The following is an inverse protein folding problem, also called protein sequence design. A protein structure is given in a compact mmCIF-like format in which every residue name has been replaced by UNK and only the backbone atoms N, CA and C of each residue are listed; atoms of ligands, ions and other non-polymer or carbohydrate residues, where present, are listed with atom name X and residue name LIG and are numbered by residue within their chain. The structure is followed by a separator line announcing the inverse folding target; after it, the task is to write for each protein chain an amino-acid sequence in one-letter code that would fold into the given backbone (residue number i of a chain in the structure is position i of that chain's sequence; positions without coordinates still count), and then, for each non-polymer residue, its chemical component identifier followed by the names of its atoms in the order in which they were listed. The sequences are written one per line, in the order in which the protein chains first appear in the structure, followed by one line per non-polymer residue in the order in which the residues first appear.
data_IF_881268446076
#
_entry.id   IF_881268446076
#
_cell.length_a   1.000
_cell.length_b   1.000
_cell.length_c   1.000
_cell.angle_alpha   90.00
_cell.angle_beta   90.00
_cell.angle_gamma   90.00
#
_symmetry.space_group_name_H-M   'P 1'
#
loop_
_entity.id
_entity.type
_entity.pdbx_description
1 polymer ?
#
# COMPACT_ATOMS: atom_id res chain seq x y z
N UNK A 1 -22.39 20.27 18.61
CA UNK A 1 -21.29 19.42 17.61
C UNK A 1 -19.82 19.98 17.38
N UNK A 2 -18.93 19.66 17.30
CA UNK A 2 -17.92 20.45 16.38
C UNK A 2 -18.62 20.64 15.48
N UNK A 3 -17.65 21.49 14.43
CA UNK A 3 -17.60 21.60 13.08
C UNK A 3 -16.36 21.86 12.46
N UNK A 4 -15.79 20.61 11.40
CA UNK A 4 -14.72 21.04 10.54
C UNK A 4 -14.97 21.25 9.40
N UNK A 5 -13.74 21.38 8.49
CA UNK A 5 -14.05 21.86 6.83
C UNK A 5 -13.64 20.41 6.53
N UNK A 6 -12.97 20.07 6.74
CA UNK A 6 -12.30 18.18 6.19
C UNK A 6 -12.35 17.45 7.42
N UNK A 7 -13.20 16.37 7.99
CA UNK A 7 -13.03 15.39 8.38
C UNK A 7 -11.59 13.86 7.51
N UNK A 8 -10.44 13.44 8.46
CA UNK A 8 -10.13 12.64 7.46
C UNK A 8 -10.08 11.28 8.70
N UNK A 9 -10.53 10.02 8.21
CA UNK A 9 -10.82 8.45 8.54
C UNK A 9 -9.28 7.76 8.16
N UNK A 10 -8.83 7.69 8.74
CA UNK A 10 -7.11 6.31 9.65
C UNK A 10 -6.48 7.56 9.29
N UNK A 11 -5.34 7.22 10.22
CA UNK A 11 -4.23 7.60 10.36
C UNK A 11 -2.76 7.41 9.78
N UNK A 12 -3.65 6.57 8.40
CA UNK A 12 -2.20 6.16 7.94
C UNK A 12 -1.71 6.99 6.73
N UNK A 13 -0.80 6.43 5.93
CA UNK A 13 0.35 7.65 5.05
C UNK A 13 -0.76 8.36 4.44
N UNK A 14 -1.94 7.53 3.73
CA UNK A 14 -2.78 8.26 2.70
C UNK A 14 -3.46 9.44 3.42
N UNK A 15 -4.02 9.20 4.58
CA UNK A 15 -5.04 10.03 5.77
C UNK A 15 -4.09 10.99 6.36
N UNK A 16 -2.35 10.91 6.32
CA UNK A 16 -1.54 11.92 7.13
C UNK A 16 -1.38 13.23 6.43
N UNK A 17 -1.41 12.26 4.85
CA UNK A 17 -0.62 13.36 3.90
C UNK A 17 -2.18 13.83 3.54
N UNK A 18 -3.40 13.56 3.47
CA UNK A 18 -4.46 14.04 2.80
C UNK A 18 -4.74 15.24 4.27
N UNK A 19 -4.52 14.86 5.70
CA UNK A 19 -4.46 15.62 6.39
C UNK A 19 -4.37 17.39 6.69
N UNK A 20 -2.72 16.49 6.46
CA UNK A 20 -1.25 17.40 6.11
C UNK A 20 -1.59 18.81 5.57
N UNK A 21 -2.02 18.18 3.94
CA UNK A 21 -1.84 19.27 2.95
C UNK A 21 -3.79 19.73 3.20
N UNK A 22 -4.51 19.47 3.48
CA UNK A 22 -5.87 20.40 3.61
C UNK A 22 -5.72 21.05 4.64
N UNK A 23 -4.78 21.03 5.74
CA UNK A 23 -4.29 21.95 6.83
C UNK A 23 -3.47 22.92 7.14
N UNK A 24 -2.22 22.77 5.68
CA UNK A 24 -1.56 23.90 5.05
C UNK A 24 -2.70 24.50 4.03
N UNK A 25 -3.68 24.37 3.29
CA UNK A 25 -4.15 25.29 2.87
C UNK A 25 -5.57 25.91 3.12
N UNK A 26 -5.14 25.91 4.49
CA UNK A 26 -5.87 26.54 5.60
C UNK A 26 -7.68 25.97 5.85
N UNK A 27 -7.94 24.94 5.96
CA UNK A 27 -8.80 24.31 6.03
C UNK A 27 -8.73 23.78 7.71
N UNK A 28 -9.91 23.69 8.42
CA UNK A 28 -10.05 23.24 9.32
C UNK A 28 -10.11 21.90 9.84
N UNK A 29 -8.83 21.22 10.19
CA UNK A 29 -9.01 19.30 9.79
C UNK A 29 -9.03 18.66 10.80
N UNK A 30 -9.70 17.50 11.17
CA UNK A 30 -9.93 16.44 12.32
C UNK A 30 -9.50 15.08 11.14
N UNK A 31 -8.24 14.48 11.81
CA UNK A 31 -7.68 13.53 11.57
C UNK A 31 -8.28 12.26 12.44
N UNK A 32 -9.00 11.39 12.39
CA UNK A 32 -9.24 10.30 13.13
C UNK A 32 -9.04 9.08 12.94
N UNK A 33 -8.19 8.32 14.44
CA UNK A 33 -7.55 7.04 13.96
C UNK A 33 -8.38 6.29 14.89
N UNK A 34 -8.57 5.12 14.52
CA UNK A 34 -9.01 3.63 15.17
C UNK A 34 -8.36 3.38 16.52
N UNK A 35 -6.96 3.26 15.95
CA UNK A 35 -6.50 2.75 17.28
C UNK A 35 -5.72 3.72 18.22
N UNK A 36 -5.64 3.50 19.51
CA UNK A 36 -5.06 4.19 20.22
C UNK A 36 -3.38 4.76 20.22
N UNK A 37 -2.98 4.67 18.88
CA UNK A 37 -1.41 4.62 18.82
C UNK A 37 -1.47 4.71 17.22
N UNK A 38 -1.01 5.58 16.49
CA UNK A 38 -0.48 6.01 15.09
C UNK A 38 0.66 4.97 15.07
N UNK A 39 0.36 4.17 13.61
CA UNK A 39 1.53 3.31 13.14
C UNK A 39 1.28 2.07 13.89
N UNK A 40 -0.19 1.59 14.51
CA UNK A 40 -0.63 0.51 15.65
C UNK A 40 0.31 0.22 16.03
N UNK A 41 0.16 -0.79 16.95
CA UNK A 41 1.42 -1.66 18.36
C UNK A 41 2.29 -2.53 17.11
N UNK A 42 1.80 -2.87 16.01
CA UNK A 42 2.76 -3.67 15.15
C UNK A 42 2.46 -2.96 13.85
N UNK A 43 3.34 -2.38 13.37
CA UNK A 43 3.27 -2.11 11.54
C UNK A 43 4.53 -2.84 11.04
N UNK A 44 4.59 -3.37 9.73
CA UNK A 44 5.40 -3.80 8.89
C UNK A 44 6.11 -3.18 8.68
N UNK A 45 7.71 -2.91 8.62
CA UNK A 45 8.45 -2.42 8.18
C UNK A 45 8.55 -2.59 6.75
N UNK A 46 8.74 -1.49 5.66
CA UNK A 46 9.43 -1.88 4.16
C UNK A 46 10.49 -1.24 3.89
N UNK A 47 10.40 -2.09 2.48
CA UNK A 47 12.13 -1.57 1.57
C UNK A 47 11.88 -0.51 0.85
N UNK A 48 12.10 0.34 1.07
CA UNK A 48 12.42 1.61 -0.28
C UNK A 48 13.69 2.16 -0.48
N UNK A 49 13.24 2.71 -2.00
CA UNK A 49 14.62 3.51 -2.59
C UNK A 49 15.16 4.63 -1.63
N UNK A 50 16.55 5.02 -2.01
CA UNK A 50 17.07 6.33 -1.44
C UNK A 50 16.10 7.26 -1.87
N UNK A 51 15.34 7.66 -2.98
CA UNK A 51 14.73 8.49 -3.97
C UNK A 51 13.28 8.72 -2.81
N UNK A 52 13.08 7.68 -2.27
CA UNK A 52 11.73 7.69 -1.33
C UNK A 52 12.27 8.52 -0.29
N UNK A 53 13.31 8.71 0.62
CA UNK A 53 13.90 9.38 1.43
C UNK A 53 14.03 10.57 1.58
N UNK A 54 14.38 10.74 0.27
CA UNK A 54 14.49 12.23 0.42
C UNK A 54 13.10 13.07 0.27
N UNK A 55 12.05 12.19 0.71
CA UNK A 55 11.19 13.47 0.69
C UNK A 55 11.18 13.25 2.34
N UNK A 56 11.72 13.04 3.30
CA UNK A 56 12.57 13.99 4.73
C UNK A 56 12.04 12.52 5.62
N UNK A 57 11.78 11.48 5.07
CA UNK A 57 11.78 10.39 6.39
C UNK A 57 12.89 9.59 6.61
N UNK A 58 14.37 10.22 6.67
CA UNK A 58 15.34 9.82 7.36
C UNK A 58 15.08 8.82 8.86
N UNK A 59 14.52 9.39 9.43
CA UNK A 59 14.41 9.07 10.87
C UNK A 59 13.75 7.63 10.97
N UNK A 60 12.90 7.53 10.23
CA UNK A 60 12.56 6.15 10.15
C UNK A 60 12.84 4.91 9.40
N UNK A 61 14.54 5.09 9.05
CA UNK A 61 15.03 3.85 8.36
C UNK A 61 15.85 3.85 9.50
N UNK A 62 15.76 2.34 9.46
CA UNK A 62 16.46 1.03 10.10
C UNK A 62 17.65 -0.09 9.94
N UNK A 63 17.73 0.25 8.39
CA UNK A 63 18.82 -0.59 7.88
C UNK A 63 19.19 0.03 6.25
N UNK A 64 20.15 -0.28 5.99
CA UNK A 64 20.57 -0.16 4.64
C UNK A 64 20.37 -1.67 3.86
N UNK A 65 20.34 -1.61 2.80
CA UNK A 65 19.97 -2.55 1.45
C UNK A 65 21.19 -2.06 0.93
N UNK A 66 21.78 -3.57 0.55
CA UNK A 66 23.32 -3.40 -0.70
C UNK A 66 22.66 -4.53 -1.23
N UNK A 67 22.21 -5.60 -1.07
CA UNK A 67 21.26 -6.29 -2.47
C UNK A 67 20.36 -7.08 -1.70
N UNK A 68 19.59 -7.41 -2.92
CA UNK A 68 18.23 -8.37 -2.96
C UNK A 68 18.82 -9.91 -3.84
N UNK A 69 17.85 -10.68 -2.98
CA UNK A 69 17.88 -12.28 -3.32
C UNK A 69 16.14 -12.46 -3.27
N UNK A 70 16.13 -12.90 -4.88
CA UNK A 70 15.38 -13.50 -5.41
C UNK A 70 14.86 -15.13 -5.66
N UNK A 71 14.67 -16.12 -5.06
CA UNK A 71 13.95 -17.03 -4.82
C UNK A 71 12.83 -18.19 -5.79
N UNK A 72 12.53 -18.94 -6.83
CA UNK A 72 11.58 -18.83 -7.53
C UNK A 72 11.59 -20.55 -8.26
N UNK A 73 10.79 -21.78 -7.06
CA UNK A 73 10.99 -22.70 -8.37
C UNK A 73 12.58 -23.36 -8.31
N UNK A 74 12.99 -23.50 -7.44
CA UNK A 74 14.74 -23.83 -7.33
C UNK A 74 15.52 -22.73 -8.47
N UNK A 75 15.34 -21.77 -9.01
CA UNK A 75 16.04 -20.75 -9.50
C UNK A 75 16.25 -19.78 -8.37
N UNK A 76 17.59 -18.88 -8.59
CA UNK A 76 17.77 -18.02 -7.28
C UNK A 76 18.38 -17.00 -8.14
N UNK A 77 18.62 -15.59 -7.65
CA UNK A 77 18.89 -14.83 -8.22
C UNK A 77 19.12 -13.52 -7.65
N UNK A 78 20.33 -13.14 -7.42
CA UNK A 78 21.05 -11.93 -6.53
C UNK A 78 21.55 -10.92 -7.47
N UNK A 79 20.52 -9.87 -6.82
CA UNK A 79 21.10 -8.71 -7.95
C UNK A 79 21.37 -7.28 -6.81
N UNK A 80 22.68 -6.61 -7.52
CA UNK A 80 22.70 -5.30 -6.56
C UNK A 80 21.57 -4.16 -5.82
N UNK A 81 21.13 -4.31 -5.12
CA UNK A 81 20.26 -3.21 -4.52
C UNK A 81 20.57 -2.08 -3.90
N UNK A 82 19.49 -1.00 -4.06
CA UNK A 82 19.93 0.11 -2.68
C UNK A 82 19.07 0.21 -1.99
N UNK A 83 18.94 0.93 -1.28
CA UNK A 83 17.85 1.25 -0.56
C UNK A 83 17.84 1.28 0.97
N UNK A 84 16.78 1.28 1.91
CA UNK A 84 16.58 1.17 3.21
C UNK A 84 15.50 0.38 3.78
N UNK A 85 15.65 -0.07 4.57
CA UNK A 85 14.07 -0.99 5.24
C UNK A 85 13.75 0.41 6.21
N UNK A 86 12.60 0.67 6.45
CA UNK A 86 11.56 1.80 6.91
C UNK A 86 11.01 1.67 7.95
N UNK A 87 11.54 1.54 9.44
CA UNK A 87 10.27 1.32 10.33
C UNK A 87 8.79 2.20 9.64
N UNK A 88 7.41 0.93 9.91
CA UNK A 88 6.28 2.09 9.44
C UNK A 88 6.02 2.77 10.55
N UNK A 89 6.18 2.27 12.31
CA UNK A 89 5.31 2.66 13.06
C UNK A 89 6.25 3.98 13.52
N UNK A 90 7.58 4.49 13.59
CA UNK A 90 8.33 5.90 13.28
C UNK A 90 7.52 6.53 12.27
N UNK A 91 7.50 6.06 10.77
CA UNK A 91 7.12 7.01 9.73
C UNK A 91 6.11 7.17 9.67
N UNK A 92 4.76 6.36 10.24
CA UNK A 92 3.77 7.29 10.40
C UNK A 92 3.67 8.16 11.36
N UNK A 93 3.93 7.98 12.47
CA UNK A 93 4.27 8.89 13.03
C UNK A 93 4.76 10.43 12.71
N UNK A 94 5.89 10.37 12.02
CA UNK A 94 6.41 11.35 11.68
C UNK A 94 5.73 12.26 10.19
N UNK A 95 4.53 11.38 9.93
CA UNK A 95 3.60 12.01 9.20
C UNK A 95 2.65 12.39 10.00
N UNK A 96 1.89 12.02 11.08
CA UNK A 96 1.14 12.65 11.78
C UNK A 96 2.12 13.78 12.47
N UNK A 97 2.72 13.96 12.78
CA UNK A 97 3.50 14.55 13.63
C UNK A 97 3.62 16.12 12.02
N UNK A 98 3.55 16.10 10.83
CA UNK A 98 3.80 16.89 10.12
C UNK A 98 2.27 17.91 9.57
N UNK A 99 1.47 16.37 9.73
CA UNK A 99 -0.07 17.04 9.93
C UNK A 99 -0.99 17.46 10.72
N UNK A 100 -0.11 17.44 12.34
CA UNK A 100 -0.48 18.04 13.50
C UNK A 100 0.58 19.26 13.29
N UNK A 101 1.48 19.71 12.72
CA UNK A 101 2.71 20.89 12.48
C UNK A 101 1.60 22.02 11.48
N UNK A 102 1.16 21.33 10.33
CA UNK A 102 0.24 22.19 9.74
C UNK A 102 -1.09 22.65 10.28
N UNK A 103 -1.38 22.47 11.64
CA UNK A 103 -2.66 22.41 12.29
C UNK A 103 -3.46 21.37 12.26
N UNK A 104 -3.57 20.69 11.60
CA UNK A 104 -4.76 19.56 11.58
C UNK A 104 -4.81 18.57 13.20
N UNK A 105 -5.96 18.53 13.70
CA UNK A 105 -6.21 17.98 14.66
C UNK A 105 -6.49 16.50 14.73
N UNK A 106 -5.75 15.62 15.85
CA UNK A 106 -5.60 14.65 15.90
C UNK A 106 -6.60 13.92 16.64
N UNK A 107 -7.70 13.12 16.38
CA UNK A 107 -8.36 11.88 17.79
C UNK A 107 -7.38 10.22 17.37
N UNK A 108 -6.84 9.82 18.85
CA UNK A 108 -6.80 8.63 18.93
C UNK A 108 -8.14 7.71 19.40
N UNK A 109 -8.04 6.32 18.90
CA UNK A 109 -9.10 5.28 19.58
C UNK A 109 -10.64 5.99 19.32
N UNK A 110 -10.49 6.16 18.18
CA UNK A 110 -11.89 7.21 17.46
C UNK A 110 -12.53 6.12 16.72
N UNK A 111 -12.92 4.92 16.46
CA UNK A 111 -13.54 4.39 15.76
C UNK A 111 -14.75 5.17 15.03
N UNK A 112 -14.54 4.99 13.17
CA UNK A 112 -15.36 5.68 12.55
C UNK A 112 -16.38 4.45 12.01
N UNK A 113 -17.46 4.29 11.95
CA UNK A 113 -18.65 3.35 11.67
C UNK A 113 -19.02 3.54 10.41
N UNK A 114 -19.61 5.15 10.29
CA UNK A 114 -20.39 5.34 9.18
C UNK A 114 -20.96 6.63 8.71
N UNK A 115 -20.86 6.79 7.68
CA UNK A 115 -20.97 8.48 7.13
C UNK A 115 -22.19 9.16 7.57
N UNK A 116 -22.06 10.47 7.98
CA UNK A 116 -23.17 11.20 8.05
C UNK A 116 -23.98 11.45 7.46
N UNK A 117 -25.23 10.96 6.76
CA UNK A 117 -25.76 11.16 5.59
C UNK A 117 -27.11 12.66 5.94
N UNK A 118 -27.11 13.20 4.85
CA UNK A 118 -28.57 14.38 4.44
C UNK A 118 -28.46 14.56 3.33
N UNK A 119 -29.64 14.38 3.18
CA UNK A 119 -30.35 14.41 1.42
C UNK A 119 -29.39 13.84 0.77
N UNK A 120 -28.70 12.25 1.52
CA UNK A 120 -28.07 11.45 0.64
C UNK A 120 -26.41 12.35 0.19
N UNK A 121 -26.54 13.39 0.79
CA UNK A 121 -24.79 13.87 0.81
C UNK A 121 -24.16 13.24 2.43
N UNK A 122 -22.88 12.98 2.28
CA UNK A 122 -22.45 13.16 3.29
C UNK A 122 -21.67 14.45 3.78
N UNK A 123 -22.19 14.73 5.15
CA UNK A 123 -21.95 15.92 6.13
C UNK A 123 -20.82 15.46 7.26
N UNK A 124 -20.65 14.55 7.40
CA UNK A 124 -19.39 14.00 8.27
C UNK A 124 -19.67 12.56 8.37
N UNK A 125 -19.19 11.82 9.67
CA UNK A 125 -19.02 10.82 10.52
C UNK A 125 -19.82 10.61 12.16
N UNK A 126 -19.76 9.20 11.92
CA UNK A 126 -20.66 8.91 13.29
C UNK A 126 -19.46 7.82 13.56
N UNK A 127 -18.43 8.18 14.97
CA UNK A 127 -18.12 7.05 15.18
C UNK A 127 -18.60 6.68 17.08
N UNK A 128 -17.46 5.99 17.15
CA UNK A 128 -17.82 6.02 19.01
C UNK A 128 -16.43 6.15 19.85
N UNK A 129 -16.63 6.78 20.94
CA UNK A 129 -15.67 7.47 21.72
C UNK A 129 -16.11 6.71 23.30
N UNK A 130 -14.80 6.31 23.95
CA UNK A 130 -15.34 5.90 25.71
C UNK A 130 -16.99 5.27 25.85
N UNK A 131 -17.23 4.50 24.46
CA UNK A 131 -18.80 4.18 24.75
C UNK A 131 -20.03 4.99 24.54
N UNK A 132 -19.46 6.00 23.98
CA UNK A 132 -20.39 7.15 23.86
C UNK A 132 -20.47 7.20 22.13
N UNK A 133 -21.48 7.47 21.18
CA UNK A 133 -21.87 7.76 19.89
C UNK A 133 -21.67 9.23 19.47
N UNK A 134 -20.62 9.46 19.16
CA UNK A 134 -20.28 10.69 18.27
C UNK A 134 -20.60 11.05 17.28
N UNK A 135 -21.11 12.35 16.77
CA UNK A 135 -21.04 12.78 15.50
C UNK A 135 -20.40 13.80 15.04
N UNK A 136 -19.33 14.04 13.98
CA UNK A 136 -18.49 15.05 13.58
C UNK A 136 -19.01 15.65 12.62
N UNK A 137 -19.43 17.02 12.50
CA UNK A 137 -19.87 17.30 10.89
C UNK A 137 -18.44 18.25 10.26
N UNK A 138 -18.77 17.97 9.16
CA UNK A 138 -17.95 18.11 8.39
C UNK A 138 -18.26 18.69 6.83
N UNK A 139 -17.93 19.65 5.98
CA UNK A 139 -17.73 19.65 4.87
C UNK A 139 -17.88 18.66 3.77
N UNK A 140 -16.73 18.09 3.98
CA UNK A 140 -15.79 16.95 3.03
C UNK A 140 -15.54 15.95 3.96
N UNK A 141 -15.52 14.71 3.70
CA UNK A 141 -14.65 13.70 4.82
C UNK A 141 -14.17 13.17 3.50
N UNK A 142 -13.18 12.58 4.26
CA UNK A 142 -11.85 11.94 3.12
C UNK A 142 -11.59 10.40 4.12
N UNK A 143 -12.00 9.50 3.13
CA UNK A 143 -12.12 7.91 3.91
C UNK A 143 -10.77 7.82 2.83
N UNK A 144 -9.25 7.24 4.20
CA UNK A 144 -8.21 6.81 4.21
C UNK A 144 -8.28 5.74 5.35
N UNK A 145 -9.61 5.08 5.39
CA UNK A 145 -9.44 3.82 6.47
C UNK A 145 -8.81 2.44 6.08
N UNK A 146 -7.91 2.21 4.88
CA UNK A 146 -7.91 1.65 4.31
C UNK A 146 -8.91 0.19 3.30
N UNK A 147 -8.08 -0.72 3.66
CA UNK A 147 -9.13 -2.23 3.06
C UNK A 147 -9.22 -3.35 3.88
N UNK A 148 -10.03 -3.86 3.80
CA UNK A 148 -10.33 -5.13 4.04
C UNK A 148 -10.77 -5.37 5.93
N UNK A 149 -10.83 -4.44 6.13
CA UNK A 149 -11.32 -4.90 7.68
C UNK A 149 -13.02 -4.41 7.97
N UNK A 150 -13.46 -4.64 9.10
CA UNK A 150 -15.10 -4.82 9.20
C UNK A 150 -15.33 -2.75 8.98
N UNK A 151 -14.34 -2.24 9.51
CA UNK A 151 -14.52 -0.77 9.70
C UNK A 151 -13.43 0.52 8.64
N UNK A 152 -13.41 -0.69 7.86
CA UNK A 152 -12.28 -0.06 6.53
C UNK A 152 -13.45 0.57 5.21
N UNK A 153 -12.67 1.21 4.61
CA UNK A 153 -13.62 1.24 3.11
C UNK A 153 -14.85 1.60 3.59
N UNK A 154 -15.26 2.87 4.23
CA UNK A 154 -17.05 3.51 4.11
C UNK A 154 -17.55 3.51 3.05
N UNK A 155 -16.76 4.02 2.14
CA UNK A 155 -17.07 4.62 0.65
C UNK A 155 -17.23 3.35 -0.22
N UNK A 156 -16.39 2.36 -0.05
CA UNK A 156 -16.30 1.38 -0.96
C UNK A 156 -17.55 0.51 -0.84
N UNK A 157 -17.90 0.45 0.74
CA UNK A 157 -18.99 -0.11 1.04
C UNK A 157 -20.60 -0.06 0.28
N UNK A 158 -20.50 1.38 -0.46
CA UNK A 158 -21.61 1.33 -0.84
C UNK A 158 -21.62 1.20 -2.89
N UNK A 159 -20.41 0.05 -3.02
CA UNK A 159 -20.11 -0.31 -4.35
C UNK A 159 -19.51 -1.75 -3.99
N UNK A 160 -20.41 -1.93 -3.49
CA UNK A 160 -20.48 -3.95 -2.58
C UNK A 160 -19.41 -4.41 -1.64
N UNK A 161 -18.40 -3.00 -1.52
CA UNK A 161 -17.56 -3.72 -0.15
C UNK A 161 -16.42 -4.38 -1.13
N UNK A 162 -15.96 -5.23 0.05
CA UNK A 162 -14.69 -5.99 -0.76
C UNK A 162 -14.78 -7.69 -0.98
N UNK A 163 -14.13 -8.24 -1.88
CA UNK A 163 -14.25 -9.57 -2.45
C UNK A 163 -13.12 -10.25 -1.77
N UNK A 164 -13.31 -11.33 -1.31
CA UNK A 164 -12.36 -11.96 -0.80
C UNK A 164 -11.36 -12.37 -1.67
N UNK A 165 -11.60 -12.96 -2.84
CA UNK A 165 -10.81 -13.44 -4.01
C UNK A 165 -9.76 -12.18 -4.21
N UNK A 166 -10.04 -10.67 -4.11
CA UNK A 166 -9.22 -9.42 -4.29
C UNK A 166 -8.80 -9.77 -3.44
N UNK A 167 -8.40 -10.03 -2.05
CA UNK A 167 -7.43 -9.77 -0.86
C UNK A 167 -6.27 -10.59 -0.85
N UNK A 168 -5.51 -9.55 -0.73
CA UNK A 168 -3.99 -9.85 -0.18
C UNK A 168 -4.26 -9.95 1.52
N UNK A 169 -3.97 -11.27 2.05
CA UNK A 169 -3.77 -11.72 3.56
C UNK A 169 -2.08 -11.67 3.66
N UNK A 170 -1.79 -10.58 4.89
CA UNK A 170 -0.54 -10.82 5.29
C UNK A 170 -0.50 -10.98 6.58
N UNK A 171 0.82 -11.66 7.25
CA UNK A 171 1.14 -11.99 8.38
C UNK A 171 2.99 -11.22 8.08
N UNK A 172 3.19 -11.34 9.35
CA UNK A 172 4.72 -10.73 9.50
C UNK A 172 5.24 -11.01 11.00
N UNK A 173 6.48 -11.70 11.13
CA UNK A 173 6.93 -11.38 13.01
C UNK A 173 8.19 -10.82 12.85
N UNK A 174 8.61 -9.86 13.57
CA UNK A 174 9.49 -8.83 14.23
C UNK A 174 10.34 -10.31 14.65
N UNK A 175 11.46 -10.74 14.19
CA UNK A 175 12.37 -11.75 14.50
C UNK A 175 13.49 -11.07 15.43
N UNK A 176 14.09 -11.73 16.46
CA UNK A 176 15.21 -11.51 17.19
C UNK A 176 16.04 -12.73 17.01
N UNK A 177 17.36 -11.97 17.31
CA UNK A 177 18.49 -13.21 17.26
C UNK A 177 19.00 -13.92 16.05
N UNK A 178 18.29 -12.94 14.50
CA UNK A 178 18.57 -13.53 13.37
C UNK A 178 19.77 -12.54 12.96
N UNK A 179 20.27 -13.13 12.50
CA UNK A 179 22.02 -13.10 11.80
C UNK A 179 22.25 -11.58 11.32
N UNK A 180 22.88 -11.16 10.99
CA UNK A 180 22.79 -9.14 10.67
C UNK A 180 23.49 -9.66 9.25
N UNK A 181 23.10 -9.15 8.65
CA UNK A 181 22.79 -8.81 6.95
C UNK A 181 21.97 -7.45 6.68
N UNK A 182 22.81 -6.95 5.22
CA UNK A 182 22.01 -6.19 4.30
C UNK A 182 21.10 -6.64 2.70
N UNK A 183 21.04 -7.70 3.03
CA UNK A 183 20.18 -8.42 2.36
C UNK A 183 18.74 -8.55 2.19
N UNK A 184 18.10 -7.90 1.23
CA UNK A 184 16.45 -8.30 1.46
C UNK A 184 16.19 -9.82 0.67
N UNK A 185 15.57 -10.77 1.25
CA UNK A 185 15.28 -12.01 0.52
C UNK A 185 13.68 -12.06 0.18
N UNK A 186 13.52 -12.38 -0.55
CA UNK A 186 12.05 -12.84 -1.12
C UNK A 186 11.96 -14.37 -1.74
N UNK A 187 11.26 -14.75 -1.53
CA UNK A 187 10.62 -16.21 -2.29
C UNK A 187 8.99 -16.07 -2.84
N UNK A 188 8.98 -16.37 -3.79
CA UNK A 188 7.94 -16.59 -4.75
C UNK A 188 7.58 -18.20 -5.18
N UNK A 189 6.54 -18.67 -3.98
CA UNK A 189 5.86 -19.98 -4.40
C UNK A 189 4.66 -19.90 -3.76
N UNK A 190 3.81 -20.41 -4.64
CA UNK A 190 2.58 -20.88 -4.86
C UNK A 190 1.84 -21.76 -3.46
N UNK A 191 2.87 -22.47 -2.95
CA UNK A 191 2.25 -23.54 -1.63
C UNK A 191 2.63 -22.42 -0.51
N UNK A 192 3.59 -21.97 0.10
CA UNK A 192 3.57 -21.05 1.40
C UNK A 192 2.76 -19.44 1.04
N UNK A 193 2.79 -18.77 -0.30
CA UNK A 193 2.32 -17.91 -0.53
C UNK A 193 1.68 -17.39 -2.11
N UNK A 194 0.01 -17.48 -2.01
CA UNK A 194 -0.32 -18.25 -3.94
C UNK A 194 -0.25 -17.04 -4.53
N UNK A 195 -0.07 -16.23 -5.34
CA UNK A 195 0.03 -14.82 -6.40
C UNK A 195 0.53 -14.12 -4.86
N UNK A 196 1.28 -14.48 -4.03
CA UNK A 196 2.12 -13.14 -3.12
C UNK A 196 4.29 -13.86 -3.23
N UNK A 197 4.24 -13.48 -1.50
CA UNK A 197 5.65 -13.72 -1.19
C UNK A 197 6.16 -13.87 -0.15
N UNK A 198 7.31 -14.60 0.32
CA UNK A 198 7.35 -14.58 1.71
C UNK A 198 8.68 -13.61 1.39
N UNK A 199 9.25 -12.98 2.56
CA UNK A 199 10.16 -12.06 2.58
C UNK A 199 10.67 -11.90 4.19
N UNK A 200 12.20 -11.82 3.96
CA UNK A 200 12.88 -11.37 5.38
C UNK A 200 13.60 -10.18 5.12
N UNK A 201 13.13 -8.63 5.70
CA UNK A 201 13.95 -7.33 5.80
C UNK A 201 14.99 -7.36 6.88
N UNK A 202 16.00 -6.76 6.73
CA UNK A 202 17.30 -6.62 7.86
C UNK A 202 16.34 -5.11 8.64
N UNK A 203 16.49 -5.11 9.96
CA UNK A 203 15.93 -4.50 10.98
C UNK A 203 17.16 -4.13 11.55
N UNK A 204 18.59 -3.86 11.32
CA UNK A 204 19.46 -3.78 11.89
C UNK A 204 19.83 -4.68 13.00
N UNK A 205 20.85 -4.31 13.73
CA UNK A 205 21.34 -5.44 14.68
C UNK A 205 21.35 -6.86 14.89
N UNK A 206 20.42 -7.22 15.82
CA UNK A 206 20.04 -8.72 15.31
C UNK A 206 18.56 -9.47 15.24
N UNK A 207 18.07 -7.95 14.50
CA UNK A 207 16.84 -7.90 14.46
C UNK A 207 16.07 -8.29 12.50
N UNK A 208 15.04 -9.30 12.06
CA UNK A 208 14.54 -8.89 11.12
C UNK A 208 13.20 -9.18 11.26
N UNK A 209 12.69 -8.41 10.04
CA UNK A 209 11.32 -9.00 9.46
C UNK A 209 10.93 -9.68 8.89
N UNK A 210 10.18 -11.05 9.20
CA UNK A 210 9.64 -12.35 8.47
C UNK A 210 8.43 -12.21 7.85
N UNK A 211 7.85 -12.27 6.97
CA UNK A 211 6.50 -11.76 6.51
C UNK A 211 6.41 -12.68 5.51
N UNK A 212 4.69 -13.31 5.18
CA UNK A 212 4.18 -13.91 4.12
C UNK A 212 3.23 -12.70 3.76
N UNK A 213 2.24 -13.13 2.03
CA UNK A 213 1.60 -12.19 1.60
C UNK A 213 1.27 -12.93 0.38
N UNK A 214 -0.30 -13.40 0.39
CA UNK A 214 -1.46 -14.45 -0.19
C UNK A 214 -2.60 -13.99 -0.20
N UNK A 215 -2.70 -14.47 -1.79
CA UNK A 215 -4.77 -14.50 -1.98
C UNK A 215 -5.02 -15.89 -1.41
N UNK A 216 -6.18 -15.52 -0.46
CA UNK A 216 -6.68 -17.34 0.04
C UNK A 216 -5.97 -17.72 0.98
N UNK A 217 -5.11 -16.77 1.94
CA UNK A 217 -4.47 -17.41 2.16
C UNK A 217 -4.55 -17.55 3.88
N UNK A 218 -3.81 -18.44 5.13
CA UNK A 218 -3.89 -18.47 6.55
C UNK A 218 -2.92 -18.28 6.69
N UNK A 219 -2.28 -16.76 6.79
CA UNK A 219 -1.11 -16.32 6.85
C UNK A 219 0.00 -16.56 7.73
N UNK A 220 -0.90 -17.09 9.38
CA UNK A 220 0.12 -17.35 10.44
C UNK A 220 0.30 -18.88 10.17
N UNK A 221 -0.43 -19.53 9.47
CA UNK A 221 -0.09 -20.97 9.47
C UNK A 221 1.02 -21.20 8.30
N UNK A 222 0.92 -20.45 7.57
CA UNK A 222 2.35 -20.33 6.34
C UNK A 222 3.49 -19.94 7.09
N UNK A 223 3.74 -18.74 7.80
CA UNK A 223 4.89 -18.43 8.10
C UNK A 223 5.32 -19.09 9.12
N UNK A 224 4.97 -19.62 9.76
CA UNK A 224 5.36 -21.64 10.74
C UNK A 224 5.96 -22.42 9.94
N UNK A 225 5.16 -23.00 8.78
CA UNK A 225 4.95 -23.76 7.68
C UNK A 225 6.74 -23.22 7.06
N UNK A 226 6.44 -22.42 6.55
CA UNK A 226 7.54 -21.98 5.73
C UNK A 226 8.85 -21.97 6.76
N UNK A 227 9.12 -21.95 7.72
CA UNK A 227 10.26 -21.74 8.98
C UNK A 227 10.60 -23.26 9.20
N UNK A 228 9.73 -23.70 9.15
CA UNK A 228 9.80 -25.05 9.47
C UNK A 228 10.44 -26.13 8.11
N UNK A 229 10.26 -25.98 7.07
CA UNK A 229 10.68 -26.53 5.73
C UNK A 229 11.46 -25.70 5.27
N UNK A 230 11.44 -24.34 5.06
CA UNK A 230 12.85 -23.87 4.31
C UNK A 230 13.87 -23.51 5.10
N UNK A 231 13.37 -22.79 6.74
CA UNK A 231 14.97 -22.69 7.60
C UNK A 231 15.59 -21.57 7.29
N UNK A 232 15.06 -20.44 7.09
CA UNK A 232 16.58 -19.44 6.12
C UNK A 232 17.51 -19.48 7.08
N UNK A 233 18.82 -19.15 6.49
CA UNK A 233 20.01 -19.09 6.75
C UNK A 233 20.08 -18.34 8.46
N UNK A 234 19.39 -17.39 7.71
CA UNK A 234 19.25 -15.58 9.03
C UNK A 234 18.40 -15.99 10.01
N UNK A 235 17.23 -16.62 9.58
CA UNK A 235 16.50 -16.87 10.48
C UNK A 235 16.69 -18.72 11.59
N UNK A 236 17.66 -18.96 11.26
CA UNK A 236 18.32 -20.64 12.31
C UNK A 236 17.83 -20.39 13.71
N UNK A 237 18.33 -19.17 14.16
CA UNK A 237 18.00 -19.08 15.67
C UNK A 237 17.31 -18.24 16.37
N UNK A 238 16.27 -17.60 15.06
CA UNK A 238 15.55 -16.24 15.12
C UNK A 238 14.47 -16.75 16.39
N UNK A 239 13.64 -15.68 17.26
CA UNK A 239 12.67 -15.84 17.82
C UNK A 239 11.87 -14.89 17.57
N UNK A 240 10.26 -15.19 17.15
CA UNK A 240 9.55 -13.85 17.15
C UNK A 240 9.22 -13.55 18.31
N UNK A 241 9.51 -12.31 18.56
CA UNK A 241 9.47 -11.13 19.71
C UNK A 241 8.10 -10.05 19.47
N UNK A 242 7.49 -9.80 17.83
CA UNK A 242 6.49 -9.21 17.85
C UNK A 242 5.73 -10.02 16.64
N UNK A 243 4.51 -9.96 16.36
CA UNK A 243 3.57 -10.23 15.60
C UNK A 243 2.42 -9.07 14.91
N UNK A 244 2.17 -9.20 13.26
CA UNK A 244 1.49 -7.85 13.15
C UNK A 244 0.88 -8.40 11.49
N UNK A 245 -0.31 -8.07 11.59
CA UNK A 245 -1.43 -9.04 10.39
C UNK A 245 -1.87 -7.40 9.69
N UNK A 246 -1.97 -7.65 8.73
CA UNK A 246 -2.91 -6.54 8.00
C UNK A 246 -3.24 -7.58 6.67
N UNK A 247 -4.15 -6.62 5.44
CA UNK A 247 -4.47 -7.07 4.49
C UNK A 247 -4.70 -5.76 3.85
N UNK A 248 -4.44 -5.70 2.14
CA UNK A 248 -5.38 -4.78 1.35
C UNK A 248 -5.78 -5.55 0.19
N UNK A 249 -6.61 -4.83 -0.47
CA UNK A 249 -6.99 -5.03 -1.83
C UNK A 249 -6.53 -4.77 -3.05
N UNK A 250 -6.82 -5.96 -3.84
CA UNK A 250 -6.13 -5.87 -5.18
C UNK A 250 -7.90 -5.85 -6.32
N UNK A 251 -8.95 -5.03 -5.52
CA UNK A 251 -9.84 -5.21 -6.82
C UNK A 251 -9.84 -4.27 -7.89
N UNK A 252 -10.67 -3.81 -8.14
CA UNK A 252 -10.71 -2.66 -9.49
C UNK A 252 -10.47 -1.67 -8.90
N UNK A 253 -9.52 -0.94 -9.67
CA UNK A 253 -9.11 0.57 -8.95
C UNK A 253 -9.77 1.63 -10.12
N UNK A 254 -10.83 1.04 -10.58
CA UNK A 254 -11.32 1.92 -12.01
C UNK A 254 -12.70 2.48 -11.45
N UNK A 255 -13.06 1.71 -10.37
CA UNK A 255 -14.21 2.15 -9.47
C UNK A 255 -14.72 3.72 -8.73
N UNK A 256 -15.55 4.64 -8.79
CA UNK A 256 -15.51 6.15 -8.20
C UNK A 256 -14.61 5.58 -6.92
N UNK A 257 -14.31 6.93 -6.71
CA UNK A 257 -12.91 7.36 -5.92
C UNK A 257 -13.42 8.78 -5.16
N UNK A 258 -14.72 9.34 -5.61
CA UNK A 258 -15.47 10.63 -4.81
C UNK A 258 -17.16 10.28 -5.17
N UNK A 259 -17.72 10.93 -4.06
CA UNK A 259 -18.79 10.77 -4.02
C UNK A 259 -19.37 12.17 -3.87
N UNK A 260 -20.82 12.37 -3.08
CA UNK A 260 -21.34 13.88 -2.56
C UNK A 260 -20.62 13.86 -1.48
N UNK A 261 -20.22 14.85 -1.14
CA UNK A 261 -19.33 15.06 0.04
C UNK A 261 -18.25 14.44 0.88
N UNK A 262 -17.74 13.53 -0.22
CA UNK A 262 -16.54 12.02 0.37
C UNK A 262 -15.53 11.76 -0.80
N UNK A 263 -14.36 11.76 -0.54
CA UNK A 263 -13.10 11.24 -1.26
C UNK A 263 -12.42 9.75 -0.41
N UNK A 264 -12.58 9.47 -1.44
CA UNK A 264 -11.72 7.70 -0.58
C UNK A 264 -10.30 7.70 -1.24
N UNK A 265 -9.58 7.22 -0.63
CA UNK A 265 -8.15 7.50 -0.54
C UNK A 265 -7.12 6.36 -0.47
N UNK A 266 -6.19 5.67 -0.68
CA UNK A 266 -5.58 4.47 -0.71
C UNK A 266 -6.19 3.56 -0.78
N UNK A 267 -5.33 2.10 0.32
CA UNK A 267 -6.36 1.20 0.47
C UNK A 267 -8.25 1.61 0.30
N UNK A 268 -8.77 2.36 0.86
CA UNK A 268 -10.04 2.15 0.62
C UNK A 268 -10.67 2.79 -1.15
N UNK A 269 -10.08 2.97 -1.53
CA UNK A 269 -10.60 3.64 -2.73
C UNK A 269 -9.31 2.74 -4.04
N UNK A 270 -9.09 1.54 -3.58
CA UNK A 270 -8.21 0.30 -4.13
C UNK A 270 -6.93 1.10 -4.66
N UNK A 271 -6.34 2.04 -4.27
CA UNK A 271 -5.23 2.41 -4.80
C UNK A 271 -3.99 1.99 -3.80
N UNK A 272 -3.70 0.31 -4.33
CA UNK A 272 -2.72 -0.35 -3.41
C UNK A 272 -1.90 -1.11 -5.39
N UNK A 273 -0.56 -1.34 -4.62
CA UNK A 273 0.36 -2.01 -5.76
C UNK A 273 0.13 -3.29 -4.91
N UNK A 274 0.74 -3.95 -6.12
CA UNK A 274 0.89 -5.46 -5.96
C UNK A 274 1.86 -5.76 -5.84
N UNK A 275 3.10 -5.45 -6.19
CA UNK A 275 4.53 -6.26 -6.50
C UNK A 275 5.12 -4.75 -4.88
N UNK A 276 5.02 -3.87 -4.65
CA UNK A 276 5.36 -3.20 -4.01
C UNK A 276 4.95 -2.70 -2.44
N UNK A 277 5.38 -1.49 -1.80
CA UNK A 277 4.08 -1.17 -0.44
C UNK A 277 3.26 -0.14 -0.73
N UNK A 278 3.41 0.09 -1.97
CA UNK A 278 1.99 1.36 -2.59
C UNK A 278 2.16 2.61 -1.56
N UNK A 279 3.50 2.51 -0.87
CA UNK A 279 3.74 4.09 0.06
C UNK A 279 3.80 5.17 -0.49
N UNK A 280 4.42 5.53 -1.46
CA UNK A 280 4.29 6.32 -2.87
C UNK A 280 3.32 6.91 -2.60
N UNK A 281 2.40 5.98 -3.90
CA UNK A 281 0.58 6.21 -4.34
C UNK A 281 0.24 6.60 -3.01
N UNK A 282 -0.03 5.97 -2.00
CA UNK A 282 -0.74 6.79 -0.71
C UNK A 282 -0.08 7.93 -0.52
N UNK A 283 0.94 8.11 -0.51
CA UNK A 283 1.13 10.26 0.07
C UNK A 283 0.90 10.64 -1.18
N UNK A 284 0.99 10.42 -2.62
CA UNK A 284 0.65 11.25 -3.89
C UNK A 284 -0.90 11.62 -3.70
N UNK A 285 -1.71 10.45 -3.75
CA UNK A 285 -3.24 10.46 -3.81
C UNK A 285 -3.60 11.10 -2.80
N UNK A 286 -2.88 10.92 -1.14
CA UNK A 286 -3.73 11.57 0.14
C UNK A 286 -3.52 12.97 -0.26
N UNK A 287 -2.22 13.78 -0.86
CA UNK A 287 -1.68 15.01 -0.75
C UNK A 287 -2.53 15.54 -1.67
N UNK A 288 -3.13 14.81 -2.60
CA UNK A 288 -3.72 15.35 -3.87
C UNK A 288 -5.49 15.50 -3.46
N UNK A 289 -5.98 14.62 -2.68
CA UNK A 289 -7.31 14.49 -1.81
C UNK A 289 -7.29 15.89 -1.04
N UNK A 290 -6.43 16.08 -0.33
CA UNK A 290 -6.68 17.23 0.86
C UNK A 290 -6.47 18.57 -0.12
N UNK A 291 -5.85 18.79 -1.14
CA UNK A 291 -5.58 20.04 -1.95
C UNK A 291 -7.22 20.32 -2.47
N UNK A 292 -8.00 18.69 -3.13
CA UNK A 292 -9.36 19.26 -3.97
C UNK A 292 -9.92 19.39 -2.71
N UNK A 293 -10.40 18.84 -1.98
CA UNK A 293 -11.16 19.00 -0.61
C UNK A 293 -11.13 20.32 -0.63
N UNK A 294 -10.17 21.21 0.27
CA UNK A 294 -9.77 22.61 0.43
C UNK A 294 -10.48 23.45 -0.59
N UNK A 295 -10.27 22.99 -1.99
CA UNK A 295 -10.31 23.77 -3.51
C UNK A 295 -11.66 23.66 -3.64
N UNK A 296 -12.53 22.77 -3.03
CA UNK A 296 -13.87 22.88 -3.53
C UNK A 296 -14.61 23.18 -2.30
N UNK A 297 -14.39 23.20 -1.24
CA UNK A 297 -15.04 24.21 0.14
C UNK A 297 -14.89 25.43 -0.48
N UNK A 298 -13.87 25.79 -0.98
CA UNK A 298 -13.31 27.27 -1.34
C UNK A 298 -14.71 27.96 -2.41
N UNK A 299 -14.53 26.87 -3.14
CA UNK A 299 -15.60 27.06 -4.57
C UNK A 299 -17.37 27.27 -4.01
N UNK A 300 -17.33 26.57 -2.85
CA UNK A 300 -18.57 26.25 -2.91
C UNK A 300 -19.23 25.15 -3.30
N UNK A 301 -18.95 24.44 -3.98
CA UNK A 301 -19.11 22.76 -4.56
C UNK A 301 -18.25 21.81 -3.89
N UNK A 302 -18.60 20.83 -2.64
CA UNK A 302 -18.44 19.88 -2.33
C UNK A 302 -19.38 18.58 -2.27
N UNK A 303 -19.90 18.76 -3.97
CA UNK A 303 -20.48 17.92 -4.76
C UNK A 303 -19.52 17.26 -5.02
N UNK A 304 -20.51 15.91 -6.11
CA UNK A 304 -19.38 14.81 -6.61
C UNK A 304 -18.80 15.88 -7.80
N UNK A 305 -19.34 16.55 -7.84
CA UNK A 305 -18.75 17.39 -9.54
C UNK A 305 -17.67 18.44 -8.68
N UNK A 306 -17.43 19.07 -8.20
CA UNK A 306 -16.40 19.47 -7.28
C UNK A 306 -15.53 18.85 -7.06
N UNK A 307 -15.73 17.55 -6.06
CA UNK A 307 -14.41 16.58 -5.97
C UNK A 307 -14.02 15.83 -7.01
N UNK A 308 -14.51 15.62 -8.16
CA UNK A 308 -14.23 15.41 -9.22
C UNK A 308 -12.66 15.72 -9.84
N UNK A 309 -12.50 16.59 -9.91
CA UNK A 309 -10.69 17.18 -9.93
C UNK A 309 -9.86 16.07 -9.37
N UNK A 310 -9.87 15.61 -7.92
CA UNK A 310 -9.15 14.28 -7.35
C UNK A 310 -9.24 13.42 -8.12
N UNK A 311 -10.03 12.48 -8.72
CA UNK A 311 -10.53 11.52 -9.41
C UNK A 311 -9.94 11.67 -10.92
N UNK A 312 -9.84 12.35 -11.56
CA UNK A 312 -9.24 12.72 -12.65
C UNK A 312 -7.57 12.80 -12.80
N UNK A 313 -7.07 13.52 -11.22
CA UNK A 313 -5.56 13.57 -11.65
C UNK A 313 -4.80 12.18 -11.05
N UNK A 314 -5.69 11.37 -10.05
CA UNK A 314 -4.81 10.42 -9.75
C UNK A 314 -5.11 9.42 -10.77
N UNK A 315 -6.26 9.28 -11.39
CA UNK A 315 -6.64 8.29 -12.68
C UNK A 315 -5.83 8.01 -13.75
N UNK A 316 -5.70 9.77 -14.21
CA UNK A 316 -4.60 10.23 -15.08
C UNK A 316 -2.87 9.91 -14.92
N UNK A 317 -2.44 9.96 -13.61
CA UNK A 317 -1.23 9.70 -12.97
C UNK A 317 -0.91 8.08 -12.64
N UNK A 318 -1.63 7.38 -12.64
CA UNK A 318 -1.72 5.83 -11.77
C UNK A 318 -2.33 4.86 -12.28
N UNK A 319 -3.88 5.12 -13.19
CA UNK A 319 -4.49 4.21 -13.55
C UNK A 319 -4.04 2.96 -14.23
N UNK A 320 -3.49 3.54 -15.14
CA UNK A 320 -3.01 2.49 -16.00
C UNK A 320 -1.72 1.95 -15.62
N UNK A 321 -0.86 2.38 -14.75
CA UNK A 321 0.36 1.45 -14.29
C UNK A 321 -0.68 0.27 -13.44
N UNK A 322 -1.77 0.73 -12.35
CA UNK A 322 -2.37 -0.47 -11.11
C UNK A 322 -2.99 -1.25 -12.39
N UNK A 323 -3.82 -0.92 -13.28
CA UNK A 323 -4.44 -2.01 -14.31
C UNK A 323 -3.40 -2.67 -14.95
N UNK A 324 -2.13 -2.27 -15.45
CA UNK A 324 -1.34 -2.82 -15.51
C UNK A 324 -0.87 -4.02 -14.73
N UNK A 325 -0.37 -3.82 -13.75
CA UNK A 325 -0.09 -4.53 -12.42
C UNK A 325 -0.84 -5.73 -11.97
N UNK A 326 -1.96 -5.17 -11.87
CA UNK A 326 -3.11 -6.20 -11.88
C UNK A 326 -3.53 -7.14 -12.81
N UNK A 327 -3.46 -6.73 -14.28
CA UNK A 327 -2.94 -7.91 -15.27
C UNK A 327 -1.80 -8.53 -15.61
N UNK A 328 -0.56 -8.12 -15.00
CA UNK A 328 0.53 -9.17 -15.11
C UNK A 328 0.52 -9.96 -13.76
N UNK A 329 0.04 -9.63 -12.59
CA UNK A 329 -0.01 -10.40 -11.43
C UNK A 329 -1.23 -11.54 -11.95
N UNK A 330 -2.38 -11.34 -12.78
CA UNK A 330 -2.86 -12.33 -12.66
C UNK A 330 -2.40 -13.31 -13.98
N UNK A 331 -2.00 -12.86 -14.51
CA UNK A 331 -0.87 -13.86 -15.75
C UNK A 331 0.15 -14.37 -14.93
N UNK A 332 0.80 -14.07 -14.27
CA UNK A 332 1.43 -14.56 -13.36
C UNK A 332 1.41 -16.30 -12.72
N UNK A 333 0.11 -15.38 -12.03
CA UNK A 333 -0.88 -16.39 -11.26
C UNK A 333 -1.42 -17.89 -11.76
N UNK A 334 -1.84 -17.84 -12.98
CA UNK A 334 -2.13 -18.92 -14.05
C UNK A 334 -0.90 -19.69 -13.62
N UNK A 335 0.22 -19.78 -13.26
CA UNK A 335 1.22 -20.40 -13.36
C UNK A 335 2.88 -19.76 -12.59
N UNK A 336 2.25 -19.52 -11.38
CA UNK A 336 3.14 -18.55 -10.65
C UNK A 336 4.38 -19.45 -10.39
N UNK A 337 4.72 -20.64 -9.71
CA UNK A 337 5.79 -20.98 -9.40
C UNK A 337 6.64 -20.97 -10.52
N UNK A 338 6.17 -21.40 -12.31
CA UNK A 338 6.70 -21.76 -13.63
C UNK A 338 7.05 -20.36 -14.11
N UNK A 339 5.47 -19.79 -14.24
CA UNK A 339 6.10 -18.11 -14.50
C UNK A 339 7.34 -17.49 -14.04
N UNK A 340 7.37 -17.46 -12.91
CA UNK A 340 8.20 -16.85 -11.61
C UNK A 340 9.59 -16.93 -12.43
N UNK A 341 9.99 -18.94 -12.31
CA UNK A 341 11.04 -19.29 -12.01
C UNK A 341 11.57 -18.93 -13.73
N UNK A 342 10.79 -18.67 -14.61
CA UNK A 342 11.50 -18.67 -15.64
C UNK A 342 11.62 -17.15 -16.08
N UNK A 343 10.55 -16.03 -15.44
CA UNK A 343 11.10 -14.94 -15.40
C UNK A 343 12.60 -14.47 -14.85
N UNK A 344 13.20 -15.13 -13.42
CA UNK A 344 14.14 -14.68 -12.87
C UNK A 344 15.44 -14.76 -13.79
N UNK A 345 15.19 -16.43 -14.54
CA UNK A 345 16.24 -17.66 -15.69
C UNK A 345 16.23 -16.42 -16.51
N UNK A 346 15.56 -15.49 -17.26
CA UNK A 346 15.36 -14.56 -18.07
C UNK A 346 16.47 -13.04 -17.35
N UNK A 347 16.07 -13.01 -16.64
CA UNK A 347 16.67 -11.53 -15.96
C UNK A 347 18.23 -11.72 -15.28
N UNK A 348 18.56 -13.43 -15.09
CA UNK A 348 19.86 -13.47 -15.25
C UNK A 348 20.72 -13.59 -16.24
N UNK A 349 20.16 -12.92 -17.78
CA UNK A 349 21.08 -12.35 -18.68
C UNK A 349 20.69 -11.27 -18.94
N UNK A 350 19.98 -10.22 -18.49
CA UNK A 350 19.27 -8.97 -18.78
C UNK A 350 19.72 -7.80 -17.90
N UNK A 351 20.80 -7.01 -17.68
CA UNK A 351 20.51 -6.21 -16.87
C UNK A 351 19.89 -5.10 -16.73
N UNK A 352 19.03 -4.86 -17.42
CA UNK A 352 17.96 -4.27 -17.94
C UNK A 352 16.79 -4.88 -17.01
N UNK A 353 16.06 -5.84 -17.54
CA UNK A 353 15.19 -6.52 -16.54
C UNK A 353 15.89 -6.53 -15.10
N UNK A 354 17.07 -7.20 -14.79
CA UNK A 354 17.65 -6.63 -13.44
C UNK A 354 17.13 -5.71 -12.48
N UNK A 355 17.46 -4.44 -13.84
CA UNK A 355 17.05 -2.96 -13.20
C UNK A 355 15.81 -3.23 -12.67
N UNK A 356 14.89 -3.02 -13.60
CA UNK A 356 13.19 -3.49 -13.92
C UNK A 356 12.59 -3.97 -12.24
N UNK A 357 12.85 -5.29 -12.17
CA UNK A 357 13.38 -6.13 -10.89
C UNK A 357 12.74 -5.10 -9.61
N UNK A 358 14.01 -4.55 -9.22
CA UNK A 358 14.83 -3.88 -8.48
C UNK A 358 13.67 -2.75 -8.15
N UNK A 359 13.25 -1.85 -9.10
CA UNK A 359 12.62 -0.54 -9.57
C UNK A 359 11.04 -1.02 -8.99
N UNK A 360 10.58 -1.92 -9.98
CA UNK A 360 8.86 -2.60 -9.29
C UNK A 360 9.20 -3.05 -8.11
N UNK A 361 9.92 -3.33 -7.08
CA UNK A 361 9.59 -3.54 -6.04
C UNK A 361 9.95 -2.52 -5.02
N UNK A 362 10.58 -1.52 -5.23
CA UNK A 362 11.08 -0.26 -5.14
C UNK A 362 9.91 0.81 -5.03
N UNK A 363 9.00 0.61 -5.75
CA UNK A 363 7.95 1.37 -6.03
C UNK A 363 8.78 2.50 -7.28
N UNK A 364 9.60 2.66 -7.89
CA UNK A 364 10.01 3.36 -8.90
C UNK A 364 9.71 3.02 -10.25
N UNK A 365 8.94 4.42 -11.07
CA UNK A 365 8.93 4.70 -12.37
C UNK A 365 8.00 3.27 -12.78
N UNK A 366 7.13 2.70 -11.96
CA UNK A 366 6.77 1.62 -12.36
C UNK A 366 5.56 1.66 -13.72
N UNK A 367 5.37 2.27 -14.58
CA UNK A 367 4.50 2.55 -15.71
C UNK A 367 5.76 2.39 -16.69
N UNK A 368 6.64 2.86 -16.73
CA UNK A 368 7.76 2.74 -17.76
C UNK A 368 8.90 1.18 -17.16
N UNK A 369 8.96 1.11 -16.00
CA UNK A 369 9.73 -0.25 -15.68
C UNK A 369 8.77 -1.00 -16.36
N UNK A 370 7.26 -1.55 -16.06
CA UNK A 370 6.24 -2.37 -16.70
C UNK A 370 6.47 -1.98 -18.36
N UNK A 371 6.68 -1.20 -18.73
CA UNK A 371 6.84 -1.08 -20.22
C UNK A 371 8.13 -1.34 -20.77
N UNK A 372 9.42 -1.10 -20.18
CA UNK A 372 10.90 -1.62 -20.39
C UNK A 372 10.28 -3.00 -20.54
N UNK A 373 10.01 -3.86 -19.31
CA UNK A 373 9.60 -5.38 -19.72
C UNK A 373 8.96 -6.10 -20.63
N UNK A 374 7.58 -5.35 -20.70
CA UNK A 374 7.19 -6.43 -21.80
C UNK A 374 7.65 -5.95 -23.40
N UNK A 375 8.24 -4.84 -23.42
CA UNK A 375 9.28 -5.36 -24.55
C UNK A 375 10.43 -6.29 -24.81
N UNK A 376 11.12 -6.97 -23.65
CA UNK A 376 11.84 -7.70 -23.83
C UNK A 376 11.22 -9.08 -24.57
N UNK A 377 11.87 -9.69 -24.76
CA UNK A 377 11.33 -10.78 -26.03
C UNK A 377 11.60 -12.09 -25.24
N UNK A 378 12.29 -12.52 -23.88
CA UNK A 378 12.30 -13.49 -23.06
C UNK A 378 10.99 -13.24 -21.88
N UNK A 379 10.43 -11.88 -21.76
CA UNK A 379 9.35 -11.66 -20.61
C UNK A 379 8.37 -11.65 -21.48
N UNK A 380 8.52 -11.31 -22.78
CA UNK A 380 7.03 -11.95 -24.06
C UNK A 380 6.48 -13.17 -24.41
N UNK A 381 7.97 -14.02 -24.10
CA UNK A 381 7.60 -15.46 -23.83
C UNK A 381 7.30 -16.16 -22.37
N UNK A 382 7.70 -15.38 -21.60
CA UNK A 382 7.40 -16.22 -20.17
C UNK A 382 5.61 -15.87 -20.07
N UNK A 383 5.25 -14.63 -20.70
CA UNK A 383 3.84 -14.14 -20.18
C UNK A 383 2.61 -15.01 -21.25
N UNK A 384 3.41 -14.79 -22.43
CA UNK A 384 2.41 -14.77 -23.79
C UNK A 384 2.45 -13.96 -24.72
N UNK A 385 1.85 -13.69 -26.06
CA UNK A 385 2.24 -12.21 -26.98
C UNK A 385 0.95 -11.58 -26.45
N UNK A 386 -0.28 -12.59 -26.79
CA UNK A 386 -1.71 -11.90 -25.72
C UNK A 386 -1.54 -10.91 -24.41
N UNK A 387 -1.40 -11.72 -23.87
CA UNK A 387 -0.91 -10.51 -22.09
C UNK A 387 0.47 -9.78 -22.51
N UNK A 388 0.85 -9.90 -23.18
CA UNK A 388 1.98 -9.00 -23.33
C UNK A 388 1.67 -7.59 -24.04
N UNK A 389 0.70 -7.75 -25.30
CA UNK A 389 -0.33 -6.95 -25.94
C UNK A 389 -0.90 -6.10 -24.89
N UNK A 390 -1.91 -6.94 -24.41
CA UNK A 390 -2.64 -6.44 -23.52
C UNK A 390 -1.77 -5.14 -22.47
N UNK A 391 -0.55 -5.83 -22.09
CA UNK A 391 -0.28 -5.06 -21.12
C UNK A 391 0.40 -3.24 -21.58
N UNK A 392 0.65 -3.94 -23.11
CA UNK A 392 1.42 -2.71 -23.73
C UNK A 392 -0.28 -1.26 -23.65
N UNK A 393 -1.36 -2.46 -24.03
CA UNK A 393 -2.58 -1.58 -24.20
C UNK A 393 -2.85 -0.76 -22.87
N UNK A 394 -2.48 -1.26 -21.80
CA UNK A 394 -2.97 -0.89 -20.80
C UNK A 394 -2.19 0.29 -19.84
N UNK A 395 -1.03 -0.15 -20.37
CA UNK A 395 0.19 1.51 -19.87
C UNK A 395 0.12 2.26 -20.72
N UNK A 396 -0.71 2.38 -22.08
CA UNK A 396 -0.82 3.24 -22.84
C UNK A 396 -2.09 4.17 -22.86
N UNK A 397 -3.01 3.32 -22.03
CA UNK A 397 -4.52 3.99 -22.00
C UNK A 397 -4.99 3.92 -22.68
N UNK A 398 -5.26 2.86 -23.36
CA UNK A 398 -5.93 2.63 -24.77
C UNK A 398 -6.95 1.03 -24.03
N UNK A 399 -6.83 0.78 -22.78
CA UNK A 399 -7.74 -0.60 -22.01
C UNK A 399 -8.46 0.62 -21.40
N UNK A 400 -9.87 1.11 -21.80
CA UNK A 400 -10.86 1.63 -20.72
C UNK A 400 -12.16 0.75 -20.66
#
# INVERSE_FOLDING_TARGET
MERYDVVVVGAGPAGCSAARRAAKEGGKVLLLELQPQIGGPTKAPVWVSEGFLRLGFREASVSKVDSLHLHAAGEDLTLPAGGRVVDRQVLDKLLAAEAAEAGAEIWLGSPVKEFLLEGGRVRGVVGESGGWREKVESEVVIDASGSGWELSGIFRRGFGGWRREEMMFVSEYTMANASSGREVEMWFTSYFAPGGKVWVYPMGGRFAQFGVSGLRLHPDAALDEFLGVENPRRLRRAVPVASSRSQFCLGDPSLPSCGEGVIAVGGAACQTRVFSSGLRLALECGDRAGAVAVDAITEGDTGREGLLPYERAWRERFLSELKAERALHRCLCSAWDRKLRELLAVARGDAEIQRCLVSLLQEEEVGKTLGVMVEKEGVREVLGEEEAAHLRSLLRGEGG
#
